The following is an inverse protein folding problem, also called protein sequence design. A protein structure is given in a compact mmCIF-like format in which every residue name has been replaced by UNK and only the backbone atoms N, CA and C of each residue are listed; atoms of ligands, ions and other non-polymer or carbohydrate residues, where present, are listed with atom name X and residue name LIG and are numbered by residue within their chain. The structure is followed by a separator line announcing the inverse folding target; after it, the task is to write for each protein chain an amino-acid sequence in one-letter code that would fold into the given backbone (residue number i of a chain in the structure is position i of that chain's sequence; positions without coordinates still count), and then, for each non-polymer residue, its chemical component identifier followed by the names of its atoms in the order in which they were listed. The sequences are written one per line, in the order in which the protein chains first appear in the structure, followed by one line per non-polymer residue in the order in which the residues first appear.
data_IF_845489850258
#
_entry.id   IF_845489850258
#
_cell.length_a   1.000
_cell.length_b   1.000
_cell.length_c   1.000
_cell.angle_alpha   90.00
_cell.angle_beta   90.00
_cell.angle_gamma   90.00
#
_symmetry.space_group_name_H-M   'P 1'
#
loop_
_entity.id
_entity.type
_entity.pdbx_description
1 polymer ?
#
# COMPACT_ATOMS: atom_id res chain seq x y z
N UNK A 1 -20.24 -49.97 122.27
CA UNK A 1 -20.45 -50.20 121.04
C UNK A 1 -20.66 -49.43 119.69
N UNK A 2 -19.57 -48.94 119.07
CA UNK A 2 -19.25 -48.02 118.45
C UNK A 2 -19.62 -48.19 116.90
N UNK A 3 -20.31 -47.01 116.22
CA UNK A 3 -21.18 -47.29 115.37
C UNK A 3 -20.33 -45.76 114.34
N UNK A 4 -18.80 -46.39 113.15
CA UNK A 4 -18.35 -45.44 112.34
C UNK A 4 -19.29 -45.07 111.01
N UNK A 5 -19.29 -43.47 111.09
CA UNK A 5 -19.79 -43.14 109.93
C UNK A 5 -19.24 -43.63 108.56
N UNK A 6 -20.13 -43.63 107.63
CA UNK A 6 -19.58 -44.07 105.92
C UNK A 6 -18.61 -43.13 105.29
N UNK A 7 -17.51 -42.53 104.73
CA UNK A 7 -16.96 -41.84 104.66
C UNK A 7 -17.11 -41.27 103.05
N UNK A 8 -18.01 -40.32 102.63
CA UNK A 8 -17.84 -39.60 101.52
C UNK A 8 -16.63 -39.28 100.63
N UNK A 9 -16.86 -39.81 99.19
CA UNK A 9 -15.68 -39.81 98.33
C UNK A 9 -16.23 -38.72 97.28
N UNK A 10 -15.10 -37.46 97.10
CA UNK A 10 -16.32 -36.44 96.32
C UNK A 10 -16.04 -37.29 94.31
N UNK A 11 -17.44 -37.36 94.03
CA UNK A 11 -17.28 -38.22 92.63
C UNK A 11 -16.69 -36.53 91.78
N UNK A 12 -15.87 -36.86 90.97
CA UNK A 12 -14.90 -36.45 89.54
C UNK A 12 -15.87 -35.75 88.77
N UNK A 13 -16.41 -34.32 88.81
CA UNK A 13 -16.62 -33.90 87.50
C UNK A 13 -16.06 -34.18 86.44
N UNK A 14 -16.18 -35.05 85.34
CA UNK A 14 -16.03 -35.20 83.80
C UNK A 14 -16.42 -34.44 83.30
N UNK A 15 -15.55 -33.89 83.00
CA UNK A 15 -15.64 -31.94 81.76
C UNK A 15 -16.10 -32.57 80.61
N UNK A 16 -17.30 -32.93 80.30
CA UNK A 16 -17.40 -33.30 78.82
C UNK A 16 -16.34 -32.28 77.98
N UNK A 17 -15.71 -32.74 77.16
CA UNK A 17 -15.29 -31.66 76.07
C UNK A 17 -16.26 -31.71 75.07
N UNK A 18 -16.67 -30.89 74.90
CA UNK A 18 -17.42 -30.64 73.63
C UNK A 18 -17.08 -30.02 72.67
N UNK A 19 -16.88 -30.87 71.38
CA UNK A 19 -15.52 -30.25 70.14
C UNK A 19 -15.87 -29.35 69.85
N UNK A 20 -14.82 -28.26 69.58
CA UNK A 20 -15.37 -26.75 68.92
C UNK A 20 -16.21 -27.35 67.61
N UNK A 21 -17.13 -26.47 67.52
CA UNK A 21 -18.17 -26.58 66.28
C UNK A 21 -17.28 -25.96 65.20
N UNK A 22 -16.50 -26.60 64.40
CA UNK A 22 -15.49 -26.42 63.50
C UNK A 22 -16.40 -25.62 62.16
N UNK A 23 -16.60 -24.19 62.55
CA UNK A 23 -17.22 -23.34 61.59
C UNK A 23 -16.90 -23.87 60.02
N UNK A 24 -18.42 -24.22 59.69
CA UNK A 24 -18.39 -25.07 58.20
C UNK A 24 -17.90 -23.53 56.86
N UNK A 25 -18.20 -22.32 57.22
CA UNK A 25 -17.76 -21.34 56.48
C UNK A 25 -16.27 -21.23 56.71
N UNK A 26 -15.40 -21.44 57.67
CA UNK A 26 -13.89 -21.26 57.54
C UNK A 26 -13.16 -22.60 56.98
N UNK A 27 -13.61 -23.59 56.71
CA UNK A 27 -13.60 -24.82 55.76
C UNK A 27 -13.71 -24.31 54.73
N UNK A 28 -15.36 -24.04 54.50
CA UNK A 28 -15.24 -23.16 52.90
C UNK A 28 -14.51 -22.49 52.29
N UNK A 29 -14.23 -21.18 53.01
CA UNK A 29 -13.05 -20.33 52.65
C UNK A 29 -11.68 -20.95 52.87
N UNK A 30 -11.43 -21.92 53.35
CA UNK A 30 -10.21 -22.40 53.11
C UNK A 30 -9.88 -23.32 52.09
N UNK A 31 -11.17 -24.00 51.21
CA UNK A 31 -11.49 -25.05 50.27
C UNK A 31 -11.51 -24.32 49.19
N UNK A 32 -11.88 -22.57 48.91
CA UNK A 32 -12.27 -21.66 47.98
C UNK A 32 -10.71 -20.93 47.81
N UNK A 33 -9.69 -20.67 48.90
CA UNK A 33 -8.40 -20.68 48.44
C UNK A 33 -6.95 -21.46 48.50
N UNK A 34 -7.42 -22.62 48.68
CA UNK A 34 -6.83 -23.80 47.72
C UNK A 34 -7.03 -24.38 46.67
N UNK A 35 -8.30 -24.03 46.16
CA UNK A 35 -8.80 -24.32 44.65
C UNK A 35 -8.77 -23.34 43.80
N UNK A 36 -8.41 -21.91 44.29
CA UNK A 36 -7.66 -21.01 44.37
C UNK A 36 -6.37 -21.01 43.84
N UNK A 37 -5.73 -21.30 44.74
CA UNK A 37 -4.46 -20.85 44.65
C UNK A 37 -3.84 -22.24 43.40
N UNK A 38 -4.45 -23.48 43.66
CA UNK A 38 -4.37 -24.74 43.03
C UNK A 38 -4.35 -24.45 41.57
N UNK A 39 -5.50 -23.62 41.33
CA UNK A 39 -5.98 -23.56 39.54
C UNK A 39 -5.05 -22.40 39.06
N UNK A 40 -4.59 -21.75 40.40
CA UNK A 40 -3.40 -20.29 39.87
C UNK A 40 -1.97 -21.22 39.04
N UNK A 41 -1.89 -21.79 40.29
CA UNK A 41 -0.50 -22.42 39.98
C UNK A 41 -0.61 -23.15 38.63
N UNK A 42 -1.63 -24.02 38.42
CA UNK A 42 -1.94 -25.16 37.16
C UNK A 42 -1.82 -24.25 35.77
N UNK A 43 -2.29 -22.61 35.96
CA UNK A 43 -2.46 -21.85 35.15
C UNK A 43 -1.42 -21.30 34.42
N UNK A 44 -0.24 -20.91 35.47
CA UNK A 44 0.57 -20.43 35.72
C UNK A 44 1.98 -21.70 35.23
N UNK A 45 1.59 -22.58 35.60
CA UNK A 45 2.65 -23.92 35.16
C UNK A 45 2.07 -24.02 33.54
N UNK A 46 0.57 -23.99 32.88
CA UNK A 46 0.15 -24.61 31.56
C UNK A 46 0.95 -23.30 30.56
N UNK A 47 0.40 -21.73 31.44
CA UNK A 47 1.46 -20.48 30.70
C UNK A 47 2.84 -20.84 30.08
N UNK A 48 3.68 -21.29 31.28
CA UNK A 48 5.27 -21.70 30.94
C UNK A 48 5.44 -22.55 30.12
N UNK A 49 4.52 -23.57 30.04
CA UNK A 49 4.70 -24.58 29.15
C UNK A 49 4.40 -23.88 27.71
N UNK A 50 3.32 -23.70 27.19
CA UNK A 50 3.12 -22.50 25.93
C UNK A 50 4.01 -21.55 25.62
N UNK A 51 4.76 -20.74 26.78
CA UNK A 51 5.56 -19.58 26.70
C UNK A 51 6.87 -20.81 26.00
N UNK A 52 7.44 -20.98 26.72
CA UNK A 52 8.33 -22.31 26.20
C UNK A 52 8.58 -22.74 25.28
N UNK A 53 7.18 -23.58 24.57
CA UNK A 53 6.92 -23.94 23.68
C UNK A 53 6.73 -23.12 22.16
N UNK A 54 6.18 -21.83 22.50
CA UNK A 54 6.20 -21.06 21.24
C UNK A 54 7.53 -20.37 21.27
N UNK A 55 8.51 -20.10 22.33
CA UNK A 55 9.47 -19.42 22.52
C UNK A 55 10.45 -20.08 21.64
N UNK A 56 10.70 -21.14 21.65
CA UNK A 56 11.72 -22.05 21.54
C UNK A 56 11.59 -22.22 19.43
N UNK A 57 10.54 -21.59 19.04
CA UNK A 57 10.14 -21.80 17.19
C UNK A 57 10.13 -20.54 17.40
N UNK A 58 10.72 -19.38 17.80
CA UNK A 58 10.93 -18.20 17.45
C UNK A 58 12.09 -17.58 16.38
N UNK A 59 12.07 -16.77 15.57
CA UNK A 59 13.59 -16.38 15.16
C UNK A 59 13.82 -15.50 15.92
N UNK A 60 15.76 -15.65 15.61
CA UNK A 60 16.57 -14.95 16.19
C UNK A 60 16.16 -12.86 16.40
N UNK A 61 16.30 -12.33 17.02
CA UNK A 61 15.67 -10.90 17.13
C UNK A 61 16.99 -10.04 16.02
N UNK A 62 17.01 -9.73 14.52
CA UNK A 62 17.78 -9.12 13.97
C UNK A 62 18.58 -7.64 14.57
N UNK A 63 20.08 -7.81 15.06
CA UNK A 63 20.27 -6.57 14.93
C UNK A 63 19.69 -5.29 13.91
N UNK A 64 19.71 -4.06 14.89
CA UNK A 64 19.72 -2.98 13.95
C UNK A 64 20.53 -2.78 12.81
N UNK A 65 21.92 -2.90 13.12
CA UNK A 65 22.95 -2.97 11.94
C UNK A 65 23.02 -4.00 11.01
N UNK A 66 22.48 -5.21 11.25
CA UNK A 66 22.37 -6.58 10.18
C UNK A 66 21.31 -6.58 9.81
N UNK A 67 19.94 -5.80 10.03
CA UNK A 67 19.28 -5.82 9.57
C UNK A 67 18.84 -5.31 7.89
N UNK A 68 18.92 -5.95 7.31
CA UNK A 68 18.78 -6.28 5.75
C UNK A 68 17.19 -6.40 5.27
N UNK A 69 16.57 -5.80 5.62
CA UNK A 69 14.79 -6.37 4.58
C UNK A 69 14.90 -5.88 3.11
N UNK A 70 14.24 -6.91 2.18
CA UNK A 70 14.32 -6.97 0.96
C UNK A 70 14.34 -5.22 0.54
N UNK A 71 15.18 -5.16 -0.24
CA UNK A 71 15.20 -3.47 -0.94
C UNK A 71 15.08 -3.48 -2.69
N UNK A 72 14.72 -2.46 -2.74
CA UNK A 72 14.52 -2.41 -4.16
C UNK A 72 16.03 -2.48 -4.88
N UNK A 73 16.26 -2.86 -6.08
CA UNK A 73 16.69 -2.81 -7.08
C UNK A 73 17.25 -1.61 -8.18
N UNK A 74 17.83 -0.71 -8.41
CA UNK A 74 17.94 0.71 -8.97
C UNK A 74 18.49 0.00 -10.30
N UNK A 75 18.27 0.58 -11.52
CA UNK A 75 18.79 0.47 -12.52
C UNK A 75 18.89 2.34 -13.32
N UNK A 76 20.47 2.45 -13.31
CA UNK A 76 20.65 3.89 -13.44
C UNK A 76 21.19 3.97 -14.73
N UNK A 77 20.68 5.08 -15.77
CA UNK A 77 21.65 5.01 -16.95
C UNK A 77 23.05 5.86 -16.76
N UNK A 78 23.82 5.92 -18.00
CA UNK A 78 25.29 6.96 -18.25
C UNK A 78 25.33 7.91 -17.34
N UNK A 79 23.49 8.52 -17.47
CA UNK A 79 23.66 10.50 -17.15
C UNK A 79 22.49 10.07 -15.83
N UNK A 80 22.95 9.32 -14.91
CA UNK A 80 22.52 9.20 -13.72
C UNK A 80 20.67 9.37 -13.84
N UNK A 81 20.07 8.83 -15.04
CA UNK A 81 18.15 9.07 -14.87
C UNK A 81 17.89 7.71 -14.27
N UNK A 82 16.86 7.42 -13.38
CA UNK A 82 16.36 5.97 -13.19
C UNK A 82 15.75 5.31 -14.57
N UNK A 83 16.41 4.51 -14.64
CA UNK A 83 16.13 3.70 -16.17
C UNK A 83 15.02 2.28 -15.59
N UNK A 84 14.96 2.23 -14.41
CA UNK A 84 13.79 0.77 -13.54
C UNK A 84 14.42 0.77 -12.15
N UNK A 85 13.93 -0.07 -11.83
CA UNK A 85 13.39 -0.90 -10.51
C UNK A 85 12.91 -2.30 -10.62
N UNK A 86 13.82 -2.92 -9.60
CA UNK A 86 13.65 -4.36 -9.51
C UNK A 86 13.25 -4.92 -7.94
N UNK A 87 11.84 -5.39 -7.52
CA UNK A 87 11.92 -5.46 -6.64
C UNK A 87 10.50 -7.02 -6.39
N UNK A 88 10.32 -7.34 -5.26
CA UNK A 88 9.37 -8.23 -5.03
C UNK A 88 8.06 -7.25 -4.02
N UNK A 89 9.07 -6.17 -2.99
CA UNK A 89 8.17 -5.45 -2.10
C UNK A 89 9.24 -4.07 -2.91
N UNK A 90 8.58 -2.71 -3.11
CA UNK A 90 8.98 -1.73 -3.14
C UNK A 90 9.45 -1.33 -2.17
N UNK A 91 10.44 -1.45 -1.27
CA UNK A 91 10.90 -0.71 0.01
C UNK A 91 12.75 0.38 -0.63
N UNK A 92 12.17 1.40 0.26
CA UNK A 92 13.61 2.66 0.41
C UNK A 92 13.55 2.74 1.67
N UNK A 93 15.09 1.70 2.56
CA UNK A 93 14.86 2.54 3.83
C UNK A 93 15.90 3.42 3.93
N UNK A 94 15.74 4.29 5.39
CA UNK A 94 15.61 5.80 5.85
C UNK A 94 16.00 5.29 6.81
N UNK A 95 17.28 6.32 7.23
CA UNK A 95 17.98 6.28 8.44
C UNK A 95 16.92 6.77 9.85
N UNK A 96 16.32 6.65 10.72
CA UNK A 96 15.96 7.00 11.70
C UNK A 96 15.76 8.36 11.94
N UNK A 97 17.09 9.20 12.05
CA UNK A 97 17.51 10.70 12.14
C UNK A 97 16.84 11.56 10.91
N UNK A 98 16.42 10.68 9.53
CA UNK A 98 16.02 11.08 8.08
C UNK A 98 14.94 11.27 8.78
N UNK A 99 13.63 10.52 9.48
CA UNK A 99 12.10 10.60 9.41
C UNK A 99 12.00 11.59 10.42
N UNK A 100 10.72 12.43 9.65
CA UNK A 100 10.05 13.71 10.33
C UNK A 100 9.55 13.22 11.56
N UNK A 101 9.91 13.82 12.99
CA UNK A 101 9.04 13.77 14.29
C UNK A 101 8.28 13.76 13.87
N UNK A 102 7.24 14.78 13.01
CA UNK A 102 5.58 14.86 12.65
C UNK A 102 5.08 13.52 12.53
N UNK A 103 5.94 13.19 11.72
CA UNK A 103 5.75 12.02 10.78
C UNK A 103 5.65 10.37 12.02
N UNK A 104 6.54 10.09 12.87
CA UNK A 104 6.99 9.24 14.03
C UNK A 104 5.53 9.59 14.98
N UNK A 105 5.37 11.11 15.08
CA UNK A 105 4.12 11.41 16.14
C UNK A 105 2.62 10.93 15.73
N UNK A 106 2.82 10.74 14.20
CA UNK A 106 0.99 10.64 13.96
C UNK A 106 1.21 9.41 13.43
N UNK A 107 2.02 8.38 13.44
CA UNK A 107 2.14 6.75 13.68
C UNK A 107 1.59 6.25 15.35
N UNK A 108 2.45 6.93 16.31
CA UNK A 108 2.06 6.78 17.51
C UNK A 108 0.42 7.20 18.01
N UNK A 109 -0.01 8.27 17.52
CA UNK A 109 -1.05 8.97 18.24
C UNK A 109 -1.86 7.70 17.18
N UNK A 110 -2.19 7.24 15.99
CA UNK A 110 -2.68 6.19 15.24
C UNK A 110 -3.12 5.32 15.42
N UNK A 111 -1.77 4.84 15.87
CA UNK A 111 -1.66 3.28 15.61
C UNK A 111 -1.52 2.46 17.34
N UNK A 112 -1.01 3.78 18.00
CA UNK A 112 -0.20 3.34 19.74
C UNK A 112 -0.33 4.35 20.70
N UNK A 113 -0.68 5.21 20.91
CA UNK A 113 -0.87 6.47 21.69
C UNK A 113 0.31 6.09 22.86
N UNK A 114 -0.01 4.44 23.48
CA UNK A 114 0.78 4.53 24.62
C UNK A 114 2.20 3.50 24.78
N UNK A 115 2.74 3.74 23.43
CA UNK A 115 3.84 3.24 22.77
C UNK A 115 5.43 3.57 24.13
N UNK A 116 4.98 4.27 24.46
CA UNK A 116 6.48 4.96 25.03
C UNK A 116 6.19 4.02 26.70
N UNK A 117 4.94 4.09 26.87
CA UNK A 117 4.23 3.44 28.59
C UNK A 117 4.63 2.10 28.66
N UNK A 118 4.52 1.18 27.23
CA UNK A 118 4.19 -0.44 27.87
C UNK A 118 5.73 -0.87 27.47
N UNK A 119 5.70 -2.09 27.06
CA UNK A 119 6.82 -2.98 27.18
C UNK A 119 6.24 -4.17 26.31
N UNK A 120 6.37 -3.56 25.20
CA UNK A 120 5.99 -4.87 23.74
C UNK A 120 4.40 -5.32 23.79
N UNK A 121 3.93 -5.36 24.72
CA UNK A 121 2.09 -5.52 24.68
C UNK A 121 1.39 -4.66 25.71
N UNK A 122 0.62 -3.39 25.16
CA UNK A 122 -0.48 -2.72 25.94
C UNK A 122 -1.59 -4.25 26.82
N UNK A 123 -1.43 -4.46 27.71
CA UNK A 123 -2.34 -5.39 28.36
C UNK A 123 -3.80 -4.33 28.39
N UNK A 124 -3.40 -3.52 28.95
CA UNK A 124 -4.84 -2.55 29.48
C UNK A 124 -5.65 -1.49 28.46
N UNK A 125 -5.01 -1.54 27.54
CA UNK A 125 -4.95 -1.15 25.73
C UNK A 125 -6.13 -2.55 25.03
N UNK A 126 -4.98 -3.50 25.31
CA UNK A 126 -5.86 -4.69 25.08
C UNK A 126 -7.19 -4.90 25.01
N UNK A 127 -7.33 -4.88 26.68
CA UNK A 127 -8.56 -5.11 27.36
C UNK A 127 -9.89 -3.94 27.16
N UNK A 128 -9.32 -3.00 27.06
CA UNK A 128 -10.65 -2.00 26.70
C UNK A 128 -10.81 -2.15 25.19
N UNK A 129 -9.96 -2.16 24.61
CA UNK A 129 -10.48 -2.76 22.88
C UNK A 129 -11.39 -3.86 22.95
N UNK A 130 -10.77 -5.19 23.86
CA UNK A 130 -11.81 -6.14 23.67
C UNK A 130 -13.34 -5.77 24.22
N UNK A 131 -13.40 -4.95 25.22
CA UNK A 131 -14.52 -4.78 25.95
C UNK A 131 -15.52 -3.67 24.67
N UNK A 132 -14.68 -2.89 24.28
CA UNK A 132 -15.19 -2.41 23.07
C UNK A 132 -16.17 -2.86 22.15
N UNK A 133 -15.64 -4.15 21.44
CA UNK A 133 -15.64 -5.05 20.54
C UNK A 133 -16.51 -5.68 21.27
N UNK A 134 -16.87 -6.49 22.20
CA UNK A 134 -17.67 -7.16 22.92
C UNK A 134 -19.24 -6.33 22.99
N UNK A 135 -19.22 -5.23 23.19
CA UNK A 135 -20.18 -4.08 23.85
C UNK A 135 -20.64 -3.80 22.03
N UNK A 136 -19.89 -3.83 20.67
CA UNK A 136 -20.30 -3.60 19.59
C UNK A 136 -21.04 -4.81 19.68
N UNK A 137 -20.79 -6.11 19.49
CA UNK A 137 -21.37 -7.61 19.22
C UNK A 137 -22.54 -7.67 19.72
N UNK A 138 -22.93 -7.32 21.19
CA UNK A 138 -23.96 -7.29 21.43
C UNK A 138 -24.79 -6.09 21.69
N UNK A 139 -24.45 -5.08 20.56
CA UNK A 139 -25.18 -4.25 19.82
C UNK A 139 -25.47 -2.83 20.95
N UNK A 140 -24.20 -2.37 22.01
CA UNK A 140 -24.51 -1.32 22.79
C UNK A 140 -23.87 -0.36 22.40
N UNK A 141 -23.39 -0.14 21.05
CA UNK A 141 -22.56 0.60 20.73
C UNK A 141 -21.22 0.83 20.29
N UNK A 142 -20.60 1.64 19.69
CA UNK A 142 -18.89 1.66 19.75
C UNK A 142 -18.06 1.57 18.23
N UNK A 143 -17.09 1.83 18.53
CA UNK A 143 -15.93 1.72 17.03
C UNK A 143 -15.39 0.67 17.26
N UNK A 144 -14.72 -0.51 16.50
CA UNK A 144 -13.66 -1.63 16.52
C UNK A 144 -12.51 -0.67 16.53
N UNK A 145 -11.71 -0.90 17.99
CA UNK A 145 -10.16 -0.49 18.12
C UNK A 145 -9.76 -1.11 17.89
N UNK A 146 -8.15 -1.00 17.04
CA UNK A 146 -6.97 -1.85 16.98
C UNK A 146 -6.46 -2.19 18.84
N UNK A 147 -6.05 -3.20 18.90
CA UNK A 147 -5.57 -3.94 20.05
C UNK A 147 -4.14 -3.77 20.12
N UNK A 148 -3.20 -3.78 18.54
CA UNK A 148 -2.08 -4.25 18.81
C UNK A 148 -1.26 -3.31 18.93
N UNK A 149 0.17 -3.33 19.75
CA UNK A 149 1.09 -2.40 19.60
C UNK A 149 1.79 -2.17 18.52
N UNK A 150 2.53 -1.32 18.33
CA UNK A 150 3.65 -0.98 16.86
C UNK A 150 4.75 -1.84 17.02
N UNK A 151 5.22 -2.77 18.38
CA UNK A 151 6.43 -3.58 18.84
C UNK A 151 5.69 -4.74 18.43
N UNK A 152 3.88 -5.15 18.13
CA UNK A 152 3.33 -6.51 18.15
C UNK A 152 3.07 -5.95 16.46
N UNK A 153 2.89 -5.00 15.84
CA UNK A 153 3.05 -5.12 14.54
C UNK A 153 4.92 -5.51 13.88
N UNK A 154 5.29 -4.45 14.22
CA UNK A 154 7.23 -5.12 13.94
C UNK A 154 7.28 -6.24 14.43
N UNK A 155 6.79 -6.99 15.53
CA UNK A 155 6.99 -9.22 15.50
C UNK A 155 6.63 -9.75 14.22
N UNK A 156 5.31 -8.75 14.22
CA UNK A 156 4.83 -9.81 12.91
C UNK A 156 5.99 -9.52 11.15
N UNK A 157 6.07 -8.48 11.22
CA UNK A 157 7.17 -8.13 10.31
C UNK A 157 8.33 -9.32 10.06
N UNK A 158 8.72 -9.04 11.66
CA UNK A 158 9.59 -9.91 11.41
C UNK A 158 9.77 -11.92 11.19
N UNK A 159 8.43 -12.17 11.54
CA UNK A 159 7.69 -13.33 11.20
C UNK A 159 7.44 -13.90 9.76
N UNK A 160 7.06 -12.65 9.47
CA UNK A 160 6.84 -12.75 7.95
C UNK A 160 8.30 -12.60 7.21
N UNK A 161 9.52 -12.17 7.30
CA UNK A 161 10.77 -11.90 6.75
C UNK A 161 11.72 -13.60 7.43
N UNK A 162 10.92 -13.73 8.44
CA UNK A 162 11.62 -15.29 8.74
C UNK A 162 11.14 -16.25 8.10
N UNK A 163 9.75 -16.25 8.42
CA UNK A 163 8.71 -18.01 7.55
C UNK A 163 8.17 -17.83 6.67
N UNK A 164 8.18 -16.48 5.82
CA UNK A 164 6.91 -15.94 4.53
C UNK A 164 5.28 -15.70 5.01
N UNK A 165 5.30 -15.10 4.42
CA UNK A 165 3.82 -14.39 3.97
C UNK A 165 2.92 -15.25 5.19
N UNK A 166 2.56 -16.13 3.92
CA UNK A 166 1.38 -17.48 4.38
C UNK A 166 1.40 -17.68 5.72
N UNK A 167 2.67 -18.77 6.29
CA UNK A 167 2.69 -18.51 7.61
C UNK A 167 3.06 -17.78 9.12
N UNK A 168 3.33 -16.72 8.84
CA UNK A 168 2.91 -15.17 9.56
C UNK A 168 1.73 -14.56 9.33
N UNK A 169 0.84 -15.05 8.77
CA UNK A 169 -0.36 -13.98 8.56
C UNK A 169 -1.71 -14.69 8.56
N UNK A 170 -1.44 -15.75 8.82
CA UNK A 170 -2.40 -16.90 9.24
C UNK A 170 -3.29 -16.36 10.63
N UNK A 171 -4.64 -16.59 10.28
CA UNK A 171 -5.43 -15.56 11.22
C UNK A 171 -5.65 -16.95 12.55
N UNK A 172 -4.90 -17.20 13.36
CA UNK A 172 -4.85 -18.17 14.80
C UNK A 172 -4.22 -17.07 15.68
N UNK A 173 -5.08 -17.92 16.90
CA UNK A 173 -4.55 -17.83 18.26
C UNK A 173 -2.90 -17.47 18.24
N UNK A 174 -2.49 -18.61 17.92
CA UNK A 174 -0.98 -19.50 17.59
C UNK A 174 0.01 -17.97 17.51
N UNK A 175 -0.45 -17.84 16.16
CA UNK A 175 0.23 -16.86 15.99
C UNK A 175 0.09 -15.37 16.57
N UNK A 176 -0.66 -14.65 17.47
CA UNK A 176 -1.24 -13.86 18.05
C UNK A 176 -0.26 -13.84 19.61
N UNK A 177 -0.45 -15.03 20.22
CA UNK A 177 0.70 -15.62 21.25
C UNK A 177 2.10 -15.58 20.21
N UNK A 178 2.83 -16.04 19.48
CA UNK A 178 3.92 -16.18 19.03
C UNK A 178 4.67 -14.10 18.77
N UNK A 179 3.23 -13.68 18.13
CA UNK A 179 3.78 -11.98 18.03
C UNK A 179 3.75 -11.66 19.60
N UNK A 180 3.11 -11.78 20.22
CA UNK A 180 3.23 -11.21 21.86
C UNK A 180 4.49 -11.36 22.23
N UNK A 181 5.04 -12.67 22.44
CA UNK A 181 6.49 -12.64 22.81
C UNK A 181 7.25 -12.72 21.94
N UNK A 182 7.19 -12.25 21.09
CA UNK A 182 8.26 -11.87 19.51
C UNK A 182 8.33 -10.14 19.85
N UNK A 183 7.37 -9.58 20.26
CA UNK A 183 7.38 -8.56 20.92
C UNK A 183 7.70 -7.93 22.03
N UNK A 184 7.80 -8.58 23.12
CA UNK A 184 8.20 -8.41 24.22
C UNK A 184 9.82 -8.59 24.14
N UNK A 185 10.58 -10.13 23.28
CA UNK A 185 12.01 -9.96 23.33
C UNK A 185 12.85 -8.85 22.54
N UNK A 186 11.84 -8.28 21.35
CA UNK A 186 11.42 -7.14 20.93
C UNK A 186 12.20 -5.52 22.08
N UNK A 187 11.69 -5.43 22.86
CA UNK A 187 11.48 -4.62 23.94
C UNK A 187 12.84 -4.42 24.50
N UNK A 188 13.09 -5.82 24.98
CA UNK A 188 14.06 -6.14 25.46
C UNK A 188 15.53 -6.15 25.28
N UNK A 189 15.34 -6.26 23.64
CA UNK A 189 17.00 -6.25 22.88
C UNK A 189 17.00 -5.10 22.50
N UNK A 190 15.93 -4.30 22.24
CA UNK A 190 16.07 -2.93 21.22
C UNK A 190 15.23 -1.93 21.96
N UNK A 191 15.62 -0.59 21.15
CA UNK A 191 15.57 0.75 21.90
C UNK A 191 13.99 1.01 21.41
N UNK A 192 12.99 1.58 22.04
CA UNK A 192 11.77 2.50 21.33
C UNK A 192 12.32 2.88 19.98
N UNK A 193 13.14 3.62 19.66
CA UNK A 193 13.59 4.44 18.47
C UNK A 193 14.34 3.58 17.74
N UNK A 194 14.76 2.21 18.20
CA UNK A 194 14.93 1.25 17.06
C UNK A 194 14.15 0.57 16.45
N UNK A 195 12.69 0.30 17.68
CA UNK A 195 11.39 -0.74 17.48
C UNK A 195 10.72 0.03 16.01
N UNK A 196 11.00 2.04 16.07
CA UNK A 196 10.30 2.65 15.26
C UNK A 196 10.94 2.99 14.00
N UNK A 197 12.23 2.58 14.31
CA UNK A 197 13.04 2.19 13.12
C UNK A 197 12.82 1.37 12.26
N UNK A 198 12.57 0.31 12.40
CA UNK A 198 12.13 -1.07 12.08
C UNK A 198 10.90 -0.87 11.51
N UNK A 199 9.87 -0.62 12.53
CA UNK A 199 8.25 -0.91 12.15
C UNK A 199 8.25 0.82 10.58
N UNK A 200 9.08 1.89 10.71
CA UNK A 200 8.47 2.63 10.09
C UNK A 200 9.21 2.73 8.48
N UNK A 201 10.35 1.53 8.41
CA UNK A 201 10.82 1.00 6.93
C UNK A 201 10.25 -0.50 6.53
N UNK A 202 9.26 -0.78 7.59
CA UNK A 202 8.32 -2.47 7.02
C UNK A 202 7.01 -2.13 6.80
N UNK A 203 6.44 -1.12 7.04
CA UNK A 203 4.73 -1.13 7.31
C UNK A 203 4.57 -1.16 6.11
N UNK A 204 3.48 -1.84 6.10
CA UNK A 204 2.64 -1.97 4.54
C UNK A 204 1.58 -0.93 4.39
N UNK A 205 1.83 0.20 3.44
CA UNK A 205 0.95 1.32 3.39
C UNK A 205 -0.02 1.27 1.93
N UNK A 206 0.45 0.23 1.03
CA UNK A 206 -0.68 0.22 -0.06
C UNK A 206 0.55 0.11 -1.13
N UNK A 207 -0.41 -0.01 -2.20
CA UNK A 207 0.53 0.28 -3.46
C UNK A 207 1.67 -0.04 -3.73
N UNK A 208 2.18 -1.40 -3.35
CA UNK A 208 3.56 -1.55 -3.25
C UNK A 208 4.14 -1.33 -2.04
N UNK A 209 4.24 -0.07 -1.78
CA UNK A 209 4.80 0.74 -0.93
C UNK A 209 5.22 -0.11 0.87
N UNK A 210 6.16 -0.49 0.81
CA UNK A 210 6.77 -1.13 1.96
C UNK A 210 7.69 0.29 2.95
N UNK A 211 7.32 0.51 4.12
CA UNK A 211 8.45 2.26 4.74
C UNK A 211 7.60 2.70 4.20
N UNK A 212 8.19 4.34 5.42
CA UNK A 212 7.59 5.73 5.24
C UNK A 212 8.36 6.18 3.44
N UNK A 213 9.56 5.61 3.40
CA UNK A 213 10.26 6.99 2.21
C UNK A 213 9.46 5.81 0.70
N UNK A 214 9.25 5.04 0.65
CA UNK A 214 8.74 4.53 -0.48
C UNK A 214 7.09 4.74 -0.56
N UNK A 215 6.55 5.62 -0.05
CA UNK A 215 5.73 5.91 0.47
C UNK A 215 5.07 7.11 0.10
N UNK A 216 5.91 7.90 0.74
CA UNK A 216 5.87 9.71 0.50
C UNK A 216 6.94 9.14 -1.54
N UNK A 217 7.18 8.45 -1.87
CA UNK A 217 7.44 9.00 -3.39
C UNK A 217 6.53 8.36 -3.95
N UNK A 218 6.15 7.41 -3.59
CA UNK A 218 4.49 6.62 -4.54
C UNK A 218 3.65 7.37 -4.99
N UNK A 219 2.97 7.91 -3.31
CA UNK A 219 2.25 9.07 -3.58
C UNK A 219 2.24 10.48 -3.79
N UNK A 220 3.26 11.24 -3.20
CA UNK A 220 3.96 12.68 -3.57
C UNK A 220 4.74 12.52 -4.56
N UNK A 221 5.93 11.87 -4.51
CA UNK A 221 7.25 12.28 -5.39
C UNK A 221 7.92 12.79 -4.56
N UNK A 222 7.86 12.70 -3.38
CA UNK A 222 8.61 13.75 -2.67
C UNK A 222 9.72 12.69 -1.77
N UNK A 223 10.58 13.00 -0.86
CA UNK A 223 11.77 12.83 -0.01
C UNK A 223 10.72 12.59 1.14
N UNK A 224 10.86 11.45 2.10
CA UNK A 224 9.97 11.35 3.76
C UNK A 224 10.12 12.87 4.12
N UNK A 225 11.92 13.88 4.05
CA UNK A 225 11.58 14.91 4.96
C UNK A 225 11.01 16.19 4.20
N UNK A 226 10.33 16.12 2.97
CA UNK A 226 9.32 17.61 2.48
C UNK A 226 8.04 17.24 2.40
N UNK A 227 7.75 16.45 3.35
CA UNK A 227 5.96 16.16 3.37
C UNK A 227 5.03 16.86 4.29
N UNK A 228 4.32 17.81 3.68
CA UNK A 228 3.32 18.40 4.98
C UNK A 228 3.01 17.32 6.00
N UNK A 229 2.11 18.24 6.78
CA UNK A 229 2.00 17.49 7.95
C UNK A 229 0.64 16.67 7.74
N UNK A 230 -0.09 17.55 6.44
CA UNK A 230 -1.51 16.43 5.94
C UNK A 230 -1.08 15.19 5.19
N UNK A 231 -0.07 15.30 4.62
CA UNK A 231 0.53 14.11 3.92
C UNK A 231 1.38 13.28 5.06
N UNK A 232 1.79 13.79 5.92
CA UNK A 232 2.36 12.73 7.20
C UNK A 232 1.71 12.01 7.66
N UNK A 233 -0.05 12.54 8.06
CA UNK A 233 -0.92 12.28 9.01
C UNK A 233 -1.75 11.41 7.73
N UNK A 234 -1.78 11.15 6.02
CA UNK A 234 -2.56 10.49 5.48
C UNK A 234 -1.72 9.34 5.43
N UNK A 235 -0.46 9.27 5.35
CA UNK A 235 0.23 8.09 5.26
C UNK A 235 -0.04 7.14 7.49
N UNK A 236 0.82 8.04 8.00
CA UNK A 236 0.15 7.55 8.87
C UNK A 236 -1.20 6.77 9.75
N UNK A 237 -2.18 7.07 8.44
CA UNK A 237 -3.59 6.20 8.49
C UNK A 237 -3.57 5.29 7.68
N UNK A 238 -2.66 4.72 6.91
CA UNK A 238 -2.82 3.75 5.95
C UNK A 238 -3.02 2.16 6.53
N UNK A 239 -1.88 2.29 7.95
CA UNK A 239 -1.88 0.82 7.66
C UNK A 239 -2.77 -0.30 8.30
N UNK A 240 -4.12 0.60 8.92
CA UNK A 240 -5.31 0.19 9.47
C UNK A 240 -5.51 -0.78 8.54
N UNK A 241 -5.97 -0.37 7.36
CA UNK A 241 -6.49 -0.79 5.85
C UNK A 241 -5.88 -0.34 4.40
N UNK A 242 -5.08 -0.25 3.65
CA UNK A 242 -4.74 0.72 2.85
C UNK A 242 -5.33 0.19 2.05
N UNK A 243 -5.81 -0.55 1.63
CA UNK A 243 -7.08 -0.40 -0.01
C UNK A 243 -8.06 0.23 0.43
N UNK A 244 -8.53 -0.02 1.97
CA UNK A 244 -10.04 1.03 2.10
C UNK A 244 -9.43 2.28 2.15
N UNK A 245 -8.37 3.01 2.51
CA UNK A 245 -8.07 4.17 2.34
C UNK A 245 -7.40 4.64 1.53
N UNK A 246 -7.17 4.05 0.44
CA UNK A 246 -6.00 4.05 -0.85
C UNK A 246 -6.41 5.80 -1.47
N UNK A 247 -5.91 6.52 -1.64
CA UNK A 247 -6.20 7.66 -2.20
C UNK A 247 -6.30 8.31 -2.99
N UNK A 248 -5.71 6.82 -4.28
CA UNK A 248 -5.87 6.96 -5.86
C UNK A 248 -7.35 6.58 -6.15
N UNK A 249 -7.97 5.61 -4.94
CA UNK A 249 -9.44 4.83 -5.54
C UNK A 249 -9.99 5.14 -4.57
N UNK A 250 -10.27 5.85 -3.29
CA UNK A 250 -11.15 6.34 -2.64
C UNK A 250 -10.54 7.51 -1.64
N UNK A 251 -10.41 9.13 -2.52
CA UNK A 251 -10.04 9.99 -1.91
C UNK A 251 -10.46 10.78 -0.82
N UNK A 252 -12.23 10.51 -0.72
CA UNK A 252 -12.86 11.13 0.78
C UNK A 252 -12.91 9.94 2.06
N UNK A 253 -12.64 8.52 1.86
CA UNK A 253 -12.22 7.88 2.75
C UNK A 253 -10.32 7.68 3.38
N UNK A 254 -9.61 8.38 2.51
CA UNK A 254 -8.39 8.64 2.79
C UNK A 254 -8.33 9.90 3.28
N UNK A 255 -9.44 10.63 3.18
CA UNK A 255 -9.86 12.09 3.82
C UNK A 255 -10.13 12.05 5.23
N UNK A 256 -10.96 11.60 5.55
CA UNK A 256 -11.74 11.19 6.80
C UNK A 256 -10.47 10.42 7.77
N UNK A 257 -9.74 9.41 7.14
CA UNK A 257 -8.44 8.71 7.70
C UNK A 257 -7.94 9.92 8.29
N UNK A 258 -7.46 10.55 7.51
CA UNK A 258 -6.16 11.78 7.79
C UNK A 258 -6.80 13.06 8.87
N UNK A 259 -8.22 13.08 8.72
CA UNK A 259 -8.64 13.95 9.80
C UNK A 259 -9.09 12.95 11.32
N UNK A 260 -8.98 11.85 11.12
CA UNK A 260 -8.73 11.14 12.43
C UNK A 260 -7.42 11.04 13.21
N UNK A 261 -6.62 10.94 12.20
CA UNK A 261 -5.25 11.00 13.05
C UNK A 261 -4.81 12.69 13.18
N UNK A 262 -5.47 13.56 12.26
CA UNK A 262 -4.97 14.75 13.08
C UNK A 262 -5.47 14.87 14.51
N UNK A 263 -6.67 14.50 14.40
CA UNK A 263 -7.86 14.87 16.07
C UNK A 263 -7.08 13.69 16.96
N UNK A 264 -6.30 12.92 16.73
CA UNK A 264 -5.50 11.77 17.54
C UNK A 264 -4.22 12.35 18.09
N UNK A 265 -3.47 13.11 17.34
CA UNK A 265 -2.27 13.93 17.44
C UNK A 265 -2.67 15.05 18.25
N UNK A 266 -3.58 15.86 17.78
CA UNK A 266 -4.28 17.14 18.42
C UNK A 266 -4.86 16.50 20.10
N UNK A 267 -5.66 15.60 20.12
CA UNK A 267 -5.58 15.01 21.70
C UNK A 267 -4.55 14.57 22.61
N UNK A 268 -3.62 14.19 21.90
CA UNK A 268 -2.44 13.94 22.54
C UNK A 268 -0.91 14.62 22.75
N UNK A 269 -1.73 16.37 22.20
CA UNK A 269 -0.82 16.84 22.61
C UNK A 269 0.76 17.39 21.60
N UNK A 270 0.38 16.72 20.68
CA UNK A 270 1.16 16.33 19.59
C UNK A 270 1.47 17.71 18.52
N UNK A 271 0.26 18.26 18.74
CA UNK A 271 0.22 19.21 17.22
C UNK A 271 -0.50 20.56 18.02
N UNK A 272 -1.06 21.27 17.88
CA UNK A 272 -1.81 22.70 18.11
C UNK A 272 -3.41 22.54 17.25
N UNK A 273 -4.59 22.95 17.99
CA UNK A 273 -5.36 23.39 16.94
C UNK A 273 -5.52 24.41 15.63
N UNK A 274 -4.20 24.82 15.47
CA UNK A 274 -4.30 25.86 14.07
C UNK A 274 -3.27 24.88 13.63
N UNK A 275 -2.31 23.77 13.36
CA UNK A 275 -1.67 23.19 12.69
C UNK A 275 -2.86 22.01 12.24
N UNK A 276 -3.72 21.74 13.44
CA UNK A 276 -4.44 20.62 13.35
C UNK A 276 -5.87 20.80 11.78
N UNK A 277 -6.00 22.26 11.59
CA UNK A 277 -6.89 22.79 10.79
C UNK A 277 -6.54 22.57 9.92
N UNK A 278 -5.32 23.64 9.50
CA UNK A 278 -4.55 23.80 8.48
C UNK A 278 -4.37 22.74 7.61
N UNK A 279 -3.98 21.75 8.45
CA UNK A 279 -3.14 20.32 7.34
C UNK A 279 -4.79 19.67 7.35
N UNK A 280 -6.16 19.55 7.73
CA UNK A 280 -7.09 19.46 7.11
C UNK A 280 -8.01 19.59 6.62
N UNK A 281 -7.50 21.28 5.87
CA UNK A 281 -8.19 21.93 4.64
C UNK A 281 -6.95 21.48 3.57
N UNK A 282 -5.83 21.12 3.91
CA UNK A 282 -5.16 20.76 2.98
C UNK A 282 -5.40 19.65 2.09
N UNK A 283 -5.63 19.87 0.50
CA UNK A 283 -5.87 19.31 -0.42
C UNK A 283 -5.21 17.85 -0.40
N UNK A 284 -6.23 16.53 -0.71
CA UNK A 284 -5.04 15.22 -0.84
C UNK A 284 -5.10 15.06 -2.16
N UNK A 285 -3.55 15.50 -2.83
CA UNK A 285 -3.43 15.41 -4.26
C UNK A 285 -2.03 14.36 -4.25
N UNK A 286 -2.33 13.23 -4.68
CA UNK A 286 -1.37 11.96 -4.94
C UNK A 286 -1.28 12.06 -6.54
N UNK A 287 0.01 11.13 -6.94
CA UNK A 287 0.09 11.07 -8.27
C UNK A 287 0.23 9.97 -8.50
N UNK A 288 -0.47 9.93 -9.89
CA UNK A 288 -0.17 8.19 -10.62
C UNK A 288 1.16 8.00 -10.42
N UNK A 289 1.54 6.51 -9.89
CA UNK A 289 2.47 5.83 -10.24
C UNK A 289 3.47 5.74 -11.42
N UNK A 290 4.12 6.34 -11.33
CA UNK A 290 5.03 6.14 -12.84
C UNK A 290 5.81 4.59 -12.74
N UNK A 291 5.47 4.05 -13.94
CA UNK A 291 5.92 2.87 -14.13
C UNK A 291 7.56 3.38 -14.83
N UNK A 292 7.99 3.67 -13.98
CA UNK A 292 9.75 4.15 -14.86
C UNK A 292 10.31 2.72 -15.82
N UNK A 293 10.07 1.19 -15.26
CA UNK A 293 10.37 0.49 -16.08
C UNK A 293 9.68 0.16 -17.71
N UNK A 294 8.11 0.53 -17.31
CA UNK A 294 7.52 0.33 -18.72
C UNK A 294 7.47 1.42 -19.61
N UNK A 295 7.67 2.79 -18.55
CA UNK A 295 7.48 3.88 -19.47
C UNK A 295 8.69 4.46 -20.72
N UNK A 296 9.67 3.99 -19.88
CA UNK A 296 11.37 4.62 -20.15
C UNK A 296 12.27 4.07 -21.51
N UNK A 297 12.78 2.45 -20.73
CA UNK A 297 13.53 1.74 -21.43
C UNK A 297 13.31 0.36 -21.33
N UNK A 298 11.81 -0.36 -21.84
CA UNK A 298 11.81 -1.57 -21.18
C UNK A 298 12.54 -2.60 -21.74
N UNK A 299 12.52 -2.46 -22.73
CA UNK A 299 13.74 -3.84 -23.55
C UNK A 299 15.30 -3.51 -22.91
N UNK A 300 15.74 -2.64 -22.70
CA UNK A 300 17.15 -2.37 -22.37
C UNK A 300 17.01 -2.64 -20.90
N UNK A 301 16.00 -2.21 -19.96
CA UNK A 301 16.14 -2.81 -18.94
C UNK A 301 15.61 -4.62 -18.67
N UNK A 302 15.19 -4.57 -19.57
CA UNK A 302 15.08 -6.19 -19.30
C UNK A 302 16.12 -7.10 -19.58
N UNK A 303 16.59 -6.44 -20.18
CA UNK A 303 18.38 -7.07 -21.19
C UNK A 303 19.25 -6.89 -19.36
N UNK A 304 19.00 -6.04 -19.06
CA UNK A 304 20.18 -5.50 -17.48
C UNK A 304 19.59 -6.84 -16.61
N UNK A 305 18.08 -6.94 -16.34
CA UNK A 305 17.32 -7.56 -15.37
C UNK A 305 18.14 -9.32 -15.71
N UNK A 306 18.20 -9.92 -16.91
CA UNK A 306 18.79 -11.02 -17.47
C UNK A 306 20.46 -11.23 -17.29
N UNK A 307 21.29 -10.25 -17.90
CA UNK A 307 22.57 -10.30 -17.35
C UNK A 307 22.88 -10.27 -16.11
N UNK A 308 21.59 -9.50 -14.85
CA UNK A 308 21.89 -9.80 -13.79
C UNK A 308 21.33 -10.44 -12.83
N UNK A 309 20.54 -11.15 -13.31
CA UNK A 309 20.10 -12.76 -12.78
C UNK A 309 20.86 -13.76 -13.26
N UNK A 310 21.82 -13.82 -14.27
CA UNK A 310 22.82 -14.43 -14.93
C UNK A 310 23.95 -14.68 -13.73
N UNK A 311 24.53 -13.26 -13.66
CA UNK A 311 25.97 -13.32 -12.59
C UNK A 311 25.41 -13.44 -11.04
N UNK A 312 24.48 -12.97 -10.96
CA UNK A 312 24.07 -12.44 -8.92
C UNK A 312 22.75 -13.71 -8.59
N UNK A 313 21.97 -14.10 -9.32
CA UNK A 313 20.62 -14.94 -9.21
C UNK A 313 19.41 -13.68 -8.84
N UNK A 314 18.39 -14.62 -8.95
CA UNK A 314 17.06 -13.53 -8.84
C UNK A 314 16.39 -12.98 -7.65
N UNK A 315 17.37 -13.80 -6.62
CA UNK A 315 17.34 -13.46 -4.73
C UNK A 315 18.17 -12.23 -4.65
N UNK A 316 19.12 -12.28 -5.46
CA UNK A 316 19.76 -10.95 -5.07
C UNK A 316 19.36 -9.71 -5.53
N UNK A 317 19.27 -10.13 -6.95
CA UNK A 317 18.67 -8.97 -7.55
C UNK A 317 17.34 -7.99 -6.99
N UNK A 318 16.45 -9.22 -6.46
CA UNK A 318 15.31 -8.32 -6.09
C UNK A 318 14.72 -8.09 -4.43
N UNK A 319 16.47 -8.48 -3.95
CA UNK A 319 16.29 -8.19 -2.77
C UNK A 319 17.46 -7.37 -1.80
N UNK A 320 18.73 -7.67 -2.60
CA UNK A 320 19.74 -7.00 -1.97
C UNK A 320 20.28 -5.51 -2.62
N UNK A 321 19.44 -4.87 -3.19
CA UNK A 321 19.24 -3.63 -3.42
C UNK A 321 20.48 -2.65 -4.09
N UNK A 322 21.04 -3.80 -5.59
CA UNK A 322 21.99 -3.50 -5.89
C UNK A 322 21.61 -1.68 -6.55
N UNK A 323 22.35 -1.37 -6.58
CA UNK A 323 22.96 0.21 -7.37
C UNK A 323 23.62 -0.63 -8.92
N UNK A 324 22.63 -0.67 -10.45
CA UNK A 324 23.37 -1.02 -10.74
C UNK A 324 23.16 0.39 -12.14
N UNK A 325 24.59 0.92 -12.43
CA UNK A 325 24.82 1.59 -13.59
C UNK A 325 25.38 1.05 -14.92
N UNK A 326 24.19 1.61 -15.89
CA UNK A 326 23.91 0.97 -17.49
C UNK A 326 24.57 1.87 -18.07
N UNK A 327 25.41 1.73 -19.33
CA UNK A 327 25.70 2.34 -20.31
C UNK A 327 24.91 3.52 -21.09
N UNK A 328 23.79 3.39 -20.92
CA UNK A 328 22.69 3.81 -21.54
C UNK A 328 22.73 5.27 -21.34
N UNK A 329 22.54 6.30 -22.39
CA UNK A 329 22.13 7.35 -22.41
C UNK A 329 21.13 7.78 -22.61
N UNK A 330 20.26 8.70 -22.04
CA UNK A 330 18.97 8.69 -21.61
C UNK A 330 18.46 9.35 -22.82
N UNK A 331 18.80 10.59 -23.27
CA UNK A 331 18.73 10.79 -24.55
C UNK A 331 18.64 10.37 -25.82
N UNK A 332 19.74 9.53 -26.37
CA UNK A 332 19.93 8.96 -27.64
C UNK A 332 18.68 7.61 -27.27
N UNK A 333 18.56 7.35 -26.12
CA UNK A 333 17.97 6.39 -25.96
C UNK A 333 16.25 6.48 -26.22
N UNK A 334 15.78 7.91 -25.65
CA UNK A 334 14.31 8.38 -26.36
C UNK A 334 14.48 8.96 -27.88
N UNK A 335 15.53 9.23 -28.54
CA UNK A 335 15.89 9.28 -29.85
C UNK A 335 15.59 7.96 -30.76
N UNK A 336 16.41 7.27 -30.17
CA UNK A 336 16.23 6.00 -30.45
C UNK A 336 14.65 5.29 -30.94
N UNK A 337 14.41 5.09 -29.58
CA UNK A 337 12.59 4.97 -29.34
C UNK A 337 11.51 5.47 -30.84
N UNK A 338 11.68 7.17 -30.12
CA UNK A 338 10.70 7.77 -31.26
C UNK A 338 11.46 7.65 -32.77
N UNK A 339 12.85 7.08 -33.19
CA UNK A 339 12.92 6.82 -34.71
C UNK A 339 12.23 5.08 -34.82
N UNK A 340 12.10 4.30 -34.00
CA UNK A 340 12.10 2.58 -33.84
C UNK A 340 10.51 3.38 -33.73
N UNK A 341 9.69 4.03 -33.17
CA UNK A 341 8.41 3.89 -33.20
C UNK A 341 7.73 4.88 -35.27
N UNK A 342 8.34 6.01 -35.46
CA UNK A 342 8.27 6.80 -36.48
C UNK A 342 8.72 5.74 -37.88
N UNK A 343 9.02 4.68 -37.69
CA UNK A 343 9.39 3.96 -38.38
C UNK A 343 8.49 2.83 -38.37
N UNK A 344 8.45 2.44 -37.74
CA UNK A 344 7.06 1.17 -37.52
C UNK A 344 5.54 2.08 -38.25
N UNK A 345 5.36 3.18 -37.80
CA UNK A 345 3.75 4.27 -38.50
C UNK A 345 4.14 4.39 -39.48
N UNK A 346 5.11 4.88 -40.05
CA UNK A 346 5.44 4.72 -41.53
C UNK A 346 5.65 3.24 -42.66
N UNK A 347 5.87 2.18 -41.87
CA UNK A 347 5.17 1.46 -42.44
C UNK A 347 3.59 0.90 -42.27
N UNK A 348 3.50 0.87 -41.39
CA UNK A 348 1.77 0.62 -41.11
C UNK A 348 0.88 1.42 -42.07
N UNK A 349 1.25 3.09 -41.95
CA UNK A 349 0.52 3.41 -43.14
C UNK A 349 1.13 3.23 -44.62
N UNK A 350 2.18 2.63 -44.65
CA UNK A 350 2.54 1.62 -46.32
C UNK A 350 1.23 1.31 -46.43
N UNK A 351 1.06 0.00 -45.50
CA UNK A 351 0.35 -1.50 -45.47
C UNK A 351 -1.29 -0.81 -45.33
N UNK A 352 -1.82 0.24 -45.26
CA UNK A 352 -2.59 0.76 -45.52
C UNK A 352 -3.89 0.72 -43.89
N UNK A 353 -5.09 1.47 -44.10
CA UNK A 353 -5.86 1.54 -42.76
C UNK A 353 -7.09 -0.30 -42.67
N UNK A 354 -6.63 -0.75 -41.47
CA UNK A 354 -6.79 -1.98 -41.10
C UNK A 354 -8.40 -1.24 -40.23
N UNK A 355 -8.64 -0.44 -40.16
CA UNK A 355 -10.17 0.18 -39.72
C UNK A 355 -10.14 0.42 -38.03
N UNK A 356 -11.27 1.20 -37.40
CA UNK A 356 -11.30 1.57 -36.22
C UNK A 356 -11.23 0.74 -35.19
N UNK A 357 -10.84 0.77 -34.14
CA UNK A 357 -10.58 -0.31 -32.84
C UNK A 357 -11.51 -0.41 -32.61
N UNK A 358 -12.76 0.47 -32.89
CA UNK A 358 -14.17 0.07 -32.06
C UNK A 358 -15.43 0.94 -32.93
N UNK A 359 -15.96 0.04 -33.25
CA UNK A 359 -17.47 1.26 -33.48
C UNK A 359 -18.55 0.83 -32.93
N UNK A 360 -18.82 2.86 -32.38
CA UNK A 360 -20.06 3.00 -31.41
C UNK A 360 -21.18 3.24 -31.91
N UNK A 361 -22.27 2.47 -32.03
CA UNK A 361 -23.40 2.64 -33.13
C UNK A 361 -23.82 3.57 -32.42
N UNK A 362 -24.66 3.56 -31.14
CA UNK A 362 -25.57 4.04 -30.38
C UNK A 362 -24.87 5.54 -29.72
N UNK A 363 -25.68 6.44 -30.01
CA UNK A 363 -25.19 7.68 -29.36
C UNK A 363 -25.39 7.38 -27.38
N UNK A 364 -26.11 6.64 -26.87
CA UNK A 364 -25.32 6.19 -25.81
C UNK A 364 -24.37 6.05 -25.39
N UNK A 365 -23.98 4.81 -25.82
CA UNK A 365 -22.13 4.09 -26.16
C UNK A 365 -21.28 5.52 -26.38
N UNK A 366 -21.34 6.24 -27.20
CA UNK A 366 -20.69 7.44 -27.25
C UNK A 366 -20.77 8.72 -26.60
N UNK A 367 -21.66 8.85 -25.66
CA UNK A 367 -21.46 9.47 -24.63
C UNK A 367 -21.14 9.32 -23.50
N UNK A 368 -21.23 7.56 -23.14
CA UNK A 368 -20.75 6.75 -22.17
C UNK A 368 -19.06 7.19 -22.19
N UNK A 369 -19.00 6.22 -23.59
CA UNK A 369 -17.39 6.32 -24.19
C UNK A 369 -16.36 7.89 -23.44
N UNK A 370 -17.16 9.41 -23.76
CA UNK A 370 -16.23 9.98 -24.28
C UNK A 370 -16.37 10.47 -22.54
N UNK A 371 -17.76 10.54 -21.43
CA UNK A 371 -17.76 10.83 -20.55
C UNK A 371 -16.55 10.35 -19.25
N UNK A 372 -16.19 8.42 -20.07
CA UNK A 372 -14.83 7.78 -19.49
C UNK A 372 -13.68 8.59 -19.83
N UNK A 373 -13.59 8.53 -20.69
CA UNK A 373 -12.46 9.36 -21.76
C UNK A 373 -12.32 10.74 -21.23
N UNK A 374 -12.76 11.54 -20.70
CA UNK A 374 -13.00 13.02 -20.13
C UNK A 374 -12.76 12.89 -18.51
N UNK A 375 -12.55 11.78 -17.74
CA UNK A 375 -12.57 11.32 -16.90
C UNK A 375 -11.00 10.67 -16.41
N UNK A 376 -10.87 10.07 -17.47
CA UNK A 376 -9.40 9.34 -17.37
C UNK A 376 -8.53 10.66 -17.80
N UNK A 377 -8.47 11.88 -18.90
CA UNK A 377 -7.53 12.71 -19.19
C UNK A 377 -7.95 13.61 -17.77
N UNK A 378 -9.21 13.75 -17.48
CA UNK A 378 -9.14 14.75 -16.47
C UNK A 378 -8.80 16.24 -17.30
N UNK A 379 -8.00 17.25 -16.42
CA UNK A 379 -7.76 18.41 -16.68
C UNK A 379 -6.60 18.66 -17.52
N UNK A 380 -5.88 17.60 -18.28
CA UNK A 380 -4.75 17.82 -18.81
C UNK A 380 -4.66 18.52 -20.20
N UNK A 381 -3.65 19.00 -20.44
CA UNK A 381 -4.15 19.62 -22.10
C UNK A 381 -3.48 18.35 -23.00
N UNK A 382 -4.06 17.76 -23.71
CA UNK A 382 -3.53 16.86 -24.86
C UNK A 382 -1.74 17.53 -25.50
N UNK A 383 -0.75 16.78 -24.95
CA UNK A 383 0.92 16.69 -25.25
C UNK A 383 0.71 16.70 -26.98
N UNK A 384 1.77 16.82 -27.32
CA UNK A 384 1.95 16.65 -28.84
C UNK A 384 2.62 15.60 -28.72
N UNK A 385 2.74 15.00 -29.70
CA UNK A 385 3.23 13.78 -30.52
C UNK A 385 2.67 13.01 -29.70
N UNK A 386 1.86 12.92 -28.58
CA UNK A 386 1.32 11.65 -27.81
C UNK A 386 0.24 11.45 -28.36
N UNK A 387 0.13 10.01 -28.36
CA UNK A 387 -1.19 9.01 -29.63
C UNK A 387 -2.12 9.64 -28.01
N UNK A 388 -3.54 9.53 -28.15
CA UNK A 388 -4.46 9.54 -28.06
C UNK A 388 -5.56 8.30 -28.92
N UNK A 389 -6.52 8.23 -27.84
CA UNK A 389 -8.01 7.50 -28.35
C UNK A 389 -8.96 8.52 -28.93
N UNK A 390 -9.48 8.66 -29.57
CA UNK A 390 -10.23 9.53 -29.88
C UNK A 390 -11.63 9.07 -30.55
N UNK A 391 -12.78 9.96 -30.49
CA UNK A 391 -14.35 9.46 -31.30
C UNK A 391 -14.23 10.69 -32.30
N UNK A 392 -14.58 9.83 -33.24
CA UNK A 392 -15.06 10.54 -34.82
C UNK A 392 -16.84 11.01 -34.38
N UNK A 393 -16.78 11.68 -34.17
CA UNK A 393 -18.26 12.80 -34.04
C UNK A 393 -18.85 13.27 -35.00
N UNK A 394 -18.38 13.65 -36.00
CA UNK A 394 -18.63 14.37 -37.12
C UNK A 394 -17.46 14.11 -38.61
N UNK A 395 -18.36 13.84 -39.71
CA UNK A 395 -17.77 13.79 -41.23
C UNK A 395 -18.02 15.02 -41.98
N UNK A 396 -17.37 15.91 -42.43
CA UNK A 396 -17.18 16.88 -43.34
C UNK A 396 -18.11 16.60 -44.62
N UNK A 397 -19.07 17.58 -45.18
CA UNK A 397 -20.09 17.10 -46.01
C UNK A 397 -19.37 16.58 -47.33
N UNK A 398 -18.20 17.35 -48.02
CA UNK A 398 -17.42 16.97 -48.76
C UNK A 398 -16.23 16.15 -48.59
N UNK A 399 -16.00 15.49 -47.89
CA UNK A 399 -15.24 14.33 -47.41
C UNK A 399 -13.69 14.70 -47.02
N UNK A 400 -13.72 16.24 -46.97
CA UNK A 400 -12.26 17.16 -46.56
C UNK A 400 -11.82 17.04 -44.95
N UNK A 401 -12.34 16.38 -44.45
CA UNK A 401 -12.06 15.90 -43.15
C UNK A 401 -12.73 15.04 -42.35
N UNK A 402 -12.91 15.03 -40.75
CA UNK A 402 -13.37 14.10 -39.46
C UNK A 402 -13.24 15.35 -38.42
N UNK A 403 -14.41 15.26 -37.91
CA UNK A 403 -14.25 15.93 -36.17
C UNK A 403 -14.04 14.91 -35.84
N UNK A 404 -12.91 15.10 -34.58
CA UNK A 404 -12.32 13.87 -33.68
C UNK A 404 -12.41 14.11 -32.43
N UNK A 405 -12.82 13.78 -31.14
CA UNK A 405 -12.98 13.92 -29.64
C UNK A 405 -12.51 12.59 -28.84
N UNK A 406 -11.53 13.89 -28.05
CA UNK A 406 -10.59 12.60 -27.26
C UNK A 406 -11.12 13.96 -25.57
N UNK A 407 -12.17 13.11 -25.00
CA UNK A 407 -12.31 13.32 -23.73
C UNK A 407 -12.93 14.69 -24.02
N UNK A 408 -12.85 16.13 -23.27
CA UNK A 408 -13.60 17.18 -23.50
C UNK A 408 -12.84 17.90 -24.53
N UNK A 409 -11.75 17.43 -25.60
CA UNK A 409 -11.35 18.15 -26.57
C UNK A 409 -11.83 18.25 -27.82
N UNK A 410 -12.01 18.90 -28.77
CA UNK A 410 -12.35 18.51 -29.69
C UNK A 410 -11.41 18.78 -30.73
N UNK A 411 -11.25 18.09 -31.78
CA UNK A 411 -10.28 18.35 -32.91
C UNK A 411 -10.49 17.65 -34.06
N UNK A 412 -9.90 18.52 -35.27
CA UNK A 412 -10.16 18.06 -36.67
C UNK A 412 -8.82 17.25 -37.17
N UNK A 413 -9.83 16.35 -38.06
CA UNK A 413 -8.43 15.37 -38.83
C UNK A 413 -8.92 15.48 -40.02
N UNK A 414 -8.00 16.36 -40.95
CA UNK A 414 -8.29 16.50 -42.19
C UNK A 414 -7.63 15.48 -43.32
N UNK A 415 -8.49 15.20 -44.55
CA UNK A 415 -8.33 14.15 -45.10
C UNK A 415 -6.52 14.45 -45.98
N UNK A 416 -5.97 15.57 -45.86
CA UNK A 416 -4.83 15.26 -46.08
C UNK A 416 -3.67 14.65 -45.11
N UNK A 417 -3.90 14.74 -43.87
CA UNK A 417 -3.10 13.89 -42.93
C UNK A 417 -3.65 12.46 -43.17
N UNK A 418 -4.76 11.97 -43.75
CA UNK A 418 -5.07 10.41 -43.04
C UNK A 418 -5.55 9.73 -44.98
N UNK A 419 -4.74 10.34 -46.23
CA UNK A 419 -4.35 10.07 -47.38
C UNK A 419 -3.70 8.38 -47.55
N UNK A 420 -2.67 8.35 -46.61
CA UNK A 420 -3.09 6.78 -46.20
C UNK A 420 -3.64 5.90 -46.49
N UNK A 421 -4.74 6.36 -45.38
CA UNK A 421 -5.91 5.13 -44.71
C UNK A 421 -6.88 4.82 -46.07
N UNK A 422 -6.00 4.25 -46.94
CA UNK A 422 -6.63 3.32 -47.80
C UNK A 422 -7.21 1.83 -47.06
N UNK A 423 -8.24 1.26 -47.62
CA UNK A 423 -7.91 -0.32 -47.34
C UNK A 423 -6.62 -1.34 -47.53
N UNK A 424 -6.40 -1.87 -47.00
CA UNK A 424 -5.55 -2.72 -46.99
C UNK A 424 -4.90 -3.61 -48.39
N UNK A 425 -4.04 -3.28 -48.94
CA UNK A 425 -3.89 -4.21 -50.47
C UNK A 425 -2.35 -4.24 -50.51
N UNK A 426 -1.76 -5.12 -50.33
CA UNK A 426 -0.32 -5.38 -50.21
C UNK A 426 0.07 -5.44 -51.62
N UNK A 427 -0.80 -5.81 -53.29
CA UNK A 427 -0.34 -6.07 -53.96
C UNK A 427 -0.52 -4.92 -54.81
N UNK A 428 -1.25 -3.58 -54.14
CA UNK A 428 -1.37 -2.43 -54.66
C UNK A 428 -0.14 -1.39 -54.26
N UNK A 429 -0.14 -0.87 -55.88
CA UNK A 429 1.18 0.55 -55.36
C UNK A 429 0.33 1.89 -54.87
N UNK A 430 0.72 1.94 -54.09
CA UNK A 430 0.88 2.72 -52.84
C UNK A 430 -0.09 4.18 -52.99
N UNK A 431 0.92 5.13 -54.15
CA UNK A 431 0.79 6.22 -54.23
C UNK A 431 -0.36 6.42 -55.18
N UNK A 432 -0.90 5.56 -55.79
CA UNK A 432 -1.87 5.44 -56.90
C UNK A 432 -3.04 4.84 -56.20
N UNK A 433 -3.44 4.57 -54.71
CA UNK A 433 -4.24 3.96 -53.75
C UNK A 433 -5.02 5.31 -52.75
N UNK A 434 -4.54 6.40 -53.05
CA UNK A 434 -4.62 7.04 -51.89
C UNK A 434 -5.93 7.72 -51.83
N UNK A 435 -6.04 7.46 -50.19
CA UNK A 435 -7.81 7.80 -49.90
C UNK A 435 -8.14 9.50 -50.23
N UNK A 436 -9.49 9.50 -51.50
CA UNK A 436 -9.84 10.50 -51.80
C UNK A 436 -10.83 11.50 -51.11
N UNK A 437 -11.68 10.66 -49.82
CA UNK A 437 -12.59 11.07 -48.93
C UNK A 437 -12.84 10.44 -47.80
N UNK A 438 -12.67 11.32 -46.95
CA UNK A 438 -12.23 10.65 -45.30
C UNK A 438 -13.82 9.21 -45.23
N UNK A 439 -14.88 9.76 -45.61
CA UNK A 439 -16.16 9.03 -45.64
C UNK A 439 -15.82 7.44 -46.07
N UNK A 440 -14.44 7.35 -47.15
CA UNK A 440 -14.59 5.96 -47.46
C UNK A 440 -13.20 5.19 -46.47
N UNK A 441 -12.82 5.80 -45.66
CA UNK A 441 -12.15 4.97 -44.16
C UNK A 441 -12.59 5.32 -43.38
N UNK A 442 -14.05 5.94 -42.72
CA UNK A 442 -14.38 6.51 -41.30
C UNK A 442 -15.83 6.36 -41.50
N UNK A 443 -16.53 6.10 -40.54
CA UNK A 443 -17.99 6.61 -40.01
C UNK A 443 -18.10 7.14 -38.64
N UNK A 444 -19.20 8.18 -38.71
CA UNK A 444 -19.76 8.63 -36.96
C UNK A 444 -19.39 7.75 -36.06
N UNK A 445 -18.90 7.54 -35.00
CA UNK A 445 -19.13 7.01 -34.10
C UNK A 445 -17.64 5.90 -33.76
N UNK A 446 -17.17 5.71 -34.90
CA UNK A 446 -15.88 5.18 -34.93
C UNK A 446 -14.99 5.16 -34.39
N UNK A 447 -13.77 4.81 -33.21
CA UNK A 447 -12.58 5.15 -32.06
C UNK A 447 -11.43 4.66 -32.84
N UNK A 448 -10.86 5.67 -32.72
CA UNK A 448 -9.50 5.52 -33.68
C UNK A 448 -8.72 6.01 -32.63
N UNK A 449 -7.31 5.60 -32.75
CA UNK A 449 -6.16 6.20 -32.17
C UNK A 449 -5.29 7.20 -33.32
N UNK A 450 -5.26 8.42 -32.42
CA UNK A 450 -4.43 9.65 -33.45
C UNK A 450 -3.62 10.56 -32.63
N UNK A 451 -2.35 10.91 -33.32
CA UNK A 451 -1.48 11.79 -32.83
C UNK A 451 -1.73 12.66 -32.89
N UNK A 452 -1.64 13.12 -31.51
CA UNK A 452 -1.57 15.15 -31.76
C UNK A 452 -0.52 15.81 -32.36
N UNK A 453 -0.73 16.87 -33.12
CA UNK A 453 0.34 17.98 -34.30
C UNK A 453 -0.29 18.57 -33.79
N UNK A 454 1.32 19.58 -33.66
CA UNK A 454 1.17 21.11 -33.48
C UNK A 454 0.57 21.70 -34.52
N UNK A 455 0.51 21.09 -35.67
CA UNK A 455 0.42 22.06 -36.76
C UNK A 455 -1.22 22.28 -37.96
N UNK A 456 -1.63 23.68 -37.02
CA UNK A 456 -2.16 24.80 -37.44
C UNK A 456 -1.69 25.40 -38.09
N UNK A 457 -1.65 25.69 -39.52
CA UNK A 457 -1.16 26.34 -40.62
C UNK A 457 0.09 26.37 -40.43
N UNK A 458 0.39 25.43 -41.32
CA UNK A 458 2.02 25.97 -42.45
C UNK A 458 1.43 24.47 -43.57
N UNK A 459 1.97 25.38 -45.07
CA UNK A 459 1.32 25.15 -46.36
C UNK A 459 1.97 23.55 -46.96
N UNK A 460 2.42 22.75 -45.34
CA UNK A 460 3.74 21.74 -45.73
C UNK A 460 3.36 20.79 -45.01
N UNK A 461 2.46 19.29 -46.13
CA UNK A 461 2.20 18.26 -45.39
C UNK A 461 1.95 17.63 -43.66
N UNK A 462 0.67 18.40 -43.48
CA UNK A 462 0.12 17.53 -41.70
C UNK A 462 -0.12 16.05 -42.01
N UNK A 463 0.96 15.51 -41.89
CA UNK A 463 0.41 14.31 -42.10
C UNK A 463 0.11 13.96 -40.56
N UNK A 464 -1.68 13.20 -40.61
CA UNK A 464 -2.16 12.75 -39.50
C UNK A 464 -1.20 10.98 -39.53
N UNK A 465 -1.02 11.18 -38.24
CA UNK A 465 0.01 9.82 -37.89
C UNK A 465 -1.13 8.89 -36.73
N UNK A 466 -2.28 8.50 -37.35
CA UNK A 466 -2.97 7.26 -37.16
C UNK A 466 -2.11 5.76 -37.52
N UNK A 467 -2.01 5.15 -36.13
CA UNK A 467 -1.61 3.57 -36.22
C UNK A 467 -2.42 2.70 -36.65
N UNK A 468 -2.71 2.11 -38.03
CA UNK A 468 -3.94 1.42 -37.86
C UNK A 468 -3.71 -0.09 -36.59
N UNK A 469 -4.84 0.13 -36.72
CA UNK A 469 -5.51 -0.69 -35.15
C UNK A 469 -4.72 -2.17 -35.47
N UNK A 470 -3.81 -2.32 -34.26
CA UNK A 470 -3.65 -3.61 -33.96
C UNK A 470 -4.21 -4.44 -33.10
#
# INVERSE_FOLDING_TARGET
MSTKPPKNTPSKLVLDHVPPKRNLLVRLLKFVAWAGLTGATAAAVAGLGLYYHFSSALPDIPQVDQYWPPIVTEVYTDDAVLAGEFYHHRRKVVPYAHIPKRLVQAFIASEDSSFFDHHGVDVLGTARAASKTIAKKLGLGGSMQGGSTLTQQTAKAVLVAAEGYASATAKNLTRKIREAILARRLEEALTKEEILYLYLNNVFLGHHSYGVQSAAENYYRKDVRDLTLGEMTLIAGLPQAPSRYSPFLRADAAKKRRSYVLRRMFTEGMISEAERKQADEEPVRVYPVEDVFHEFAPYFTEQVRRNMVERYTNKTLLNDGLKVFATMDSERQRAAQESVLDGLLSIDKRQGFRGPIKQLVTEAERREFLTKATKALGDEKLQENKLYVGLVTALAADGSGADVQVGSHKGLLPLLGMRWARKVNPEGYYPGLMLTSVKKALAVGDVLVDRKSTRLNSSHSGESRMPSSA
#
